data_IF_791262091656
#
_entry.id   IF_791262091656
#
_cell.length_a   1.000
_cell.length_b   1.000
_cell.length_c   1.000
_cell.angle_alpha   90.00
_cell.angle_beta   90.00
_cell.angle_gamma   90.00
#
_symmetry.space_group_name_H-M   'P 1'
#
loop_
_entity.id
_entity.type
_entity.pdbx_description
1 polymer ?
#
# COMPACT_ATOMS: atom_id res chain seq x y z
N UNK A 1 0.61 -9.40 22.48
CA UNK A 1 0.19 -7.91 21.82
C UNK A 1 0.73 -7.81 20.81
N UNK A 2 2.04 -8.06 20.56
CA UNK A 2 3.34 -8.04 19.29
C UNK A 2 2.88 -8.33 18.31
N UNK A 3 2.02 -9.88 18.30
CA UNK A 3 1.88 -10.09 16.87
C UNK A 3 0.25 -9.69 15.99
N UNK A 4 -0.02 -9.50 16.56
CA UNK A 4 -1.76 -8.53 16.05
C UNK A 4 -1.42 -7.82 15.15
N UNK A 5 -0.46 -6.52 15.62
CA UNK A 5 0.15 -5.30 14.88
C UNK A 5 0.58 -5.84 13.68
N UNK A 6 1.65 -6.35 13.72
CA UNK A 6 2.50 -7.78 12.49
C UNK A 6 1.24 -8.07 11.37
N UNK A 7 0.48 -8.58 11.64
CA UNK A 7 -0.37 -9.32 11.06
C UNK A 7 -1.77 -8.04 10.61
N UNK A 8 -1.70 -6.92 11.46
CA UNK A 8 -2.39 -5.63 10.68
C UNK A 8 -1.81 -5.35 9.60
N UNK A 9 -0.76 -4.80 9.67
CA UNK A 9 0.27 -4.62 9.12
C UNK A 9 0.65 -5.13 7.72
N UNK A 10 1.39 -6.16 7.36
CA UNK A 10 1.19 -7.37 6.75
C UNK A 10 0.07 -7.26 5.94
N UNK A 11 -1.26 -7.27 6.59
CA UNK A 11 -2.30 -7.81 6.06
C UNK A 11 -2.68 -6.51 4.85
N UNK A 12 -2.98 -5.26 5.95
CA UNK A 12 -3.15 -3.62 5.15
C UNK A 12 -1.90 -3.63 4.15
N UNK A 13 -1.16 -3.75 3.95
CA UNK A 13 -0.23 -3.68 3.09
C UNK A 13 -0.45 -4.65 1.72
N UNK A 14 -0.19 -5.90 2.19
CA UNK A 14 -0.68 -7.21 0.98
C UNK A 14 -2.69 -6.36 0.17
N UNK A 15 -2.92 -6.26 1.10
CA UNK A 15 -4.66 -5.70 0.79
C UNK A 15 -4.41 -4.50 -0.03
N UNK A 16 -3.34 -3.61 0.43
CA UNK A 16 -3.63 -2.42 -0.23
C UNK A 16 -3.03 -2.29 -1.53
N UNK A 17 -1.75 -2.98 -1.95
CA UNK A 17 -1.28 -3.40 -3.09
C UNK A 17 -1.93 -4.17 -3.88
N UNK A 18 -3.13 -5.15 -3.60
CA UNK A 18 -3.28 -5.94 -4.79
C UNK A 18 -4.16 -5.12 -5.58
N UNK A 19 -3.68 -5.78 -6.87
CA UNK A 19 -4.15 -4.93 -8.46
C UNK A 19 -5.30 -6.53 -8.81
N UNK A 20 -5.06 -7.39 -8.72
CA UNK A 20 -5.49 -8.48 -9.81
C UNK A 20 -6.45 -8.86 -9.51
N UNK A 21 -6.97 -8.92 -8.28
CA UNK A 21 -8.23 -9.22 -7.48
C UNK A 21 -9.42 -7.81 -7.65
N UNK A 22 -8.39 -6.64 -7.52
CA UNK A 22 -9.73 -5.64 -7.91
C UNK A 22 -10.28 -4.96 -8.74
N UNK A 23 -9.02 -4.99 -9.69
CA UNK A 23 -9.03 -5.04 -11.44
C UNK A 23 -10.15 -5.87 -12.14
N UNK A 24 -10.41 -6.78 -11.55
CA UNK A 24 -11.45 -7.96 -11.88
C UNK A 24 -12.82 -7.78 -11.17
N UNK A 25 -12.48 -7.49 -10.26
CA UNK A 25 -13.94 -7.10 -9.13
C UNK A 25 -14.70 -6.05 -9.27
N UNK A 26 -14.08 -5.44 -9.94
CA UNK A 26 -14.46 -3.37 -9.50
C UNK A 26 -14.61 -2.89 -11.18
N UNK A 27 -16.26 -2.93 -11.27
CA UNK A 27 -16.70 -2.80 -12.87
C UNK A 27 -16.71 -1.61 -13.03
N UNK A 28 -16.65 -0.19 -12.12
CA UNK A 28 -17.15 0.77 -11.86
C UNK A 28 -15.74 1.50 -11.81
N UNK A 29 -15.61 2.84 -12.20
CA UNK A 29 -14.46 3.87 -12.47
C UNK A 29 -14.28 3.97 -10.77
N UNK A 30 -16.09 4.27 -10.23
CA UNK A 30 -15.92 4.98 -8.64
C UNK A 30 -15.71 4.41 -7.98
N UNK A 31 -15.51 2.84 -7.60
CA UNK A 31 -14.77 2.24 -7.10
C UNK A 31 -13.53 1.67 -7.28
N UNK A 32 -12.48 2.16 -8.36
CA UNK A 32 -11.21 1.72 -8.66
C UNK A 32 -10.00 2.11 -7.31
N UNK A 33 -9.60 1.54 -6.71
CA UNK A 33 -8.77 1.70 -6.14
C UNK A 33 -7.10 2.25 -6.42
N UNK A 34 -6.31 2.63 -5.66
CA UNK A 34 -5.21 3.63 -6.25
C UNK A 34 -4.48 2.89 -7.46
N UNK A 35 -4.08 1.63 -7.25
CA UNK A 35 -3.24 0.84 -8.09
C UNK A 35 -4.22 0.23 -9.28
N UNK A 36 -5.54 0.36 -9.30
CA UNK A 36 -6.02 0.30 -10.56
C UNK A 36 -5.97 1.04 -11.34
N UNK A 37 -6.35 2.35 -10.66
CA UNK A 37 -6.34 3.83 -11.65
C UNK A 37 -5.17 3.93 -12.27
N UNK A 38 -4.33 4.00 -11.34
CA UNK A 38 -2.98 3.53 -12.03
C UNK A 38 -2.68 3.23 -13.18
N UNK A 39 -2.87 1.45 -13.28
CA UNK A 39 -2.70 1.07 -14.24
C UNK A 39 -3.71 1.33 -15.34
N UNK A 40 -4.66 1.92 -15.30
CA UNK A 40 -5.51 2.53 -16.54
C UNK A 40 -5.35 4.01 -17.07
N UNK A 41 -4.23 4.19 -16.42
CA UNK A 41 -3.52 5.61 -16.54
C UNK A 41 -2.44 5.25 -18.03
N UNK A 42 -1.89 4.24 -17.98
CA UNK A 42 -0.78 4.01 -19.12
C UNK A 42 -2.28 3.24 -20.22
N UNK A 43 -3.33 2.82 -20.06
CA UNK A 43 -4.24 2.31 -21.24
C UNK A 43 -5.61 2.79 -21.10
N UNK A 44 -5.87 3.76 -22.50
CA UNK A 44 -6.86 3.79 -23.17
C UNK A 44 -7.84 5.37 -22.63
N UNK A 45 -7.31 5.95 -21.62
CA UNK A 45 -7.99 7.16 -21.44
C UNK A 45 -6.99 7.80 -21.39
N UNK A 46 -6.10 8.92 -22.55
CA UNK A 46 -5.59 10.32 -22.81
C UNK A 46 -4.16 9.83 -22.15
N UNK A 47 -2.97 9.36 -22.53
CA UNK A 47 -1.96 9.67 -21.61
C UNK A 47 -1.64 10.67 -21.01
N UNK A 48 -1.74 10.05 -19.78
CA UNK A 48 -1.99 11.05 -18.27
C UNK A 48 -0.62 11.82 -18.46
N UNK A 49 -0.77 13.36 -18.28
CA UNK A 49 0.55 14.14 -17.95
C UNK A 49 1.47 13.34 -17.14
N UNK A 50 3.19 13.40 -17.30
CA UNK A 50 3.80 12.70 -15.96
C UNK A 50 3.42 13.30 -14.82
N UNK A 51 3.41 14.63 -14.56
CA UNK A 51 2.89 15.33 -13.19
C UNK A 51 1.78 14.66 -12.56
N UNK A 52 0.62 15.00 -13.47
CA UNK A 52 -0.36 14.14 -12.93
C UNK A 52 -0.37 12.37 -12.43
N UNK A 53 0.51 11.92 -13.36
CA UNK A 53 0.71 10.49 -12.91
C UNK A 53 1.85 10.29 -11.59
N UNK A 54 2.99 10.87 -11.02
CA UNK A 54 3.42 11.11 -9.84
C UNK A 54 2.95 11.57 -8.91
N UNK A 55 2.09 12.57 -9.09
CA UNK A 55 1.36 13.05 -8.01
C UNK A 55 0.20 11.77 -7.37
N UNK A 56 -0.31 10.54 -8.72
CA UNK A 56 -1.12 9.87 -8.27
C UNK A 56 0.02 8.46 -7.41
N UNK A 57 0.70 8.37 -8.07
CA UNK A 57 1.95 7.54 -7.19
C UNK A 57 2.18 7.87 -5.98
N UNK A 58 2.55 9.18 -5.73
CA UNK A 58 2.66 9.53 -4.03
C UNK A 58 1.40 9.47 -3.57
N UNK A 59 0.05 9.68 -3.46
CA UNK A 59 -0.73 9.36 -3.03
C UNK A 59 -0.95 7.88 -2.98
N UNK A 60 -0.48 7.02 -3.71
CA UNK A 60 -0.68 5.44 -3.42
C UNK A 60 0.35 4.98 -2.58
N UNK A 61 1.34 5.55 -2.70
CA UNK A 61 2.30 4.88 -1.70
C UNK A 61 2.59 5.33 -0.07
N UNK A 62 1.66 6.78 0.18
CA UNK A 62 1.78 7.31 1.28
C UNK A 62 1.22 6.78 2.48
N UNK A 63 0.14 6.23 2.56
CA UNK A 63 -0.55 4.93 3.47
C UNK A 63 0.43 4.25 3.42
N UNK A 64 1.14 3.54 2.83
CA UNK A 64 1.87 2.73 2.97
C UNK A 64 3.48 3.07 3.97
N UNK A 65 3.48 4.27 3.54
CA UNK A 65 4.70 5.25 3.91
C UNK A 65 3.98 5.28 5.43
N UNK A 66 2.36 5.75 5.79
CA UNK A 66 2.48 6.19 7.07
C UNK A 66 2.30 4.82 8.06
N UNK A 67 1.45 3.70 7.67
CA UNK A 67 2.25 2.10 8.33
C UNK A 67 3.18 1.88 8.85
N UNK A 68 4.18 1.91 7.90
CA UNK A 68 5.50 1.52 7.71
C UNK A 68 5.90 2.59 8.89
N UNK A 69 5.82 3.89 9.37
CA UNK A 69 6.54 4.98 10.23
C UNK A 69 5.59 4.35 11.71
N UNK A 70 4.65 4.46 11.29
CA UNK A 70 3.88 3.53 13.01
C UNK A 70 4.41 2.32 13.20
N UNK A 71 4.64 1.62 12.86
CA UNK A 71 5.24 -0.43 12.49
C UNK A 71 6.89 0.12 12.83
N UNK A 72 7.73 0.71 12.40
CA UNK A 72 8.78 0.83 12.90
C UNK A 72 9.59 1.13 13.98
N UNK A 73 8.42 1.61 15.03
CA UNK A 73 8.42 1.96 16.48
C UNK A 73 8.74 0.56 16.89
N UNK A 74 7.62 -0.35 17.04
CA UNK A 74 7.62 -1.83 17.04
C UNK A 74 8.01 -2.53 17.07
N UNK A 75 8.93 -2.73 15.33
CA UNK A 75 9.62 -3.69 14.79
C UNK A 75 11.31 -3.27 15.44
N UNK A 76 11.56 -2.12 15.66
CA UNK A 76 13.02 -1.95 16.09
C UNK A 76 12.96 -2.42 18.01
N UNK A 77 11.76 -2.26 18.80
CA UNK A 77 11.83 -2.83 20.06
C UNK A 77 11.61 -4.74 19.58
N UNK A 78 10.99 -5.10 19.02
CA UNK A 78 11.02 -6.47 18.35
C UNK A 78 12.40 -7.16 18.35
N UNK A 79 13.13 -6.16 18.06
CA UNK A 79 14.27 -6.41 17.00
C UNK A 79 15.48 -6.54 18.71
N UNK A 80 15.20 -5.26 19.32
CA UNK A 80 16.32 -5.42 20.50
C UNK A 80 15.62 -6.47 21.64
N UNK A 81 14.76 -6.49 21.83
CA UNK A 81 13.85 -7.70 22.61
C UNK A 81 15.25 -9.10 22.39
N UNK A 82 14.66 -9.62 20.83
CA UNK A 82 15.20 -10.54 19.84
C UNK A 82 17.18 -10.94 20.23
N UNK A 83 17.34 -9.72 20.34
CA UNK A 83 18.90 -10.01 20.29
C UNK A 83 19.59 -10.05 21.91
N UNK A 84 18.20 -9.64 22.74
CA UNK A 84 18.64 -9.50 24.68
C UNK A 84 18.52 -11.38 24.62
N UNK A 85 17.56 -11.74 23.90
CA UNK A 85 17.39 -13.43 24.08
C UNK A 85 18.37 -14.52 23.27
N UNK A 86 18.88 -13.66 22.71
CA UNK A 86 20.06 -14.52 22.01
C UNK A 86 21.34 -14.66 22.83
#
# INVERSE_FOLDING_TARGET
RNGIVVVIIINFVTAWGEYLLASRLMNEQGQWTLPVVLASASGGMGAWAWPRLAAVYIMAITPGLIFFAIAQRWYMKGLQEGALKA
#
